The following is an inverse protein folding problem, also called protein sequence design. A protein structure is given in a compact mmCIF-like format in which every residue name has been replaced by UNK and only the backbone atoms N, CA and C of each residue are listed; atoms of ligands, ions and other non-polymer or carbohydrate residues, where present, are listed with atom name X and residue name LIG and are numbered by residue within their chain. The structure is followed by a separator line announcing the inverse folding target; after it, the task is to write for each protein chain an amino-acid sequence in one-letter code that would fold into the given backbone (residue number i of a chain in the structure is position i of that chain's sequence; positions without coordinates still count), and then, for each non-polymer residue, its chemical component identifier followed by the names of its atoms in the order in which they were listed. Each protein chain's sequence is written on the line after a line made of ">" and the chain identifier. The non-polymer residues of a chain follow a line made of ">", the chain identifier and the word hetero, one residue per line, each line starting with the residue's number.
data_IF_656360475220
#
_entry.id   IF_656360475220
#
_cell.length_a   1.000
_cell.length_b   1.000
_cell.length_c   1.000
_cell.angle_alpha   90.00
_cell.angle_beta   90.00
_cell.angle_gamma   90.00
#
_symmetry.space_group_name_H-M   'P 1'
#
loop_
_entity.id
_entity.type
_entity.pdbx_description
1 polymer ?
#
# COMPACT_ATOMS: atom_id res chain seq x y z
N UNK A 1 8.30 13.03 -9.61
CA UNK A 1 7.06 14.19 -9.41
C UNK A 1 6.80 12.75 -8.91
N UNK A 2 6.06 12.78 -7.47
CA UNK A 2 4.97 12.12 -6.64
C UNK A 2 4.04 12.27 -7.04
N UNK A 3 3.08 11.13 -7.39
CA UNK A 3 2.10 11.06 -7.52
C UNK A 3 1.38 12.10 -9.06
N UNK A 4 1.14 11.86 -10.10
CA UNK A 4 0.47 12.83 -11.31
C UNK A 4 -1.03 12.90 -10.58
N UNK A 5 -1.44 13.55 -11.11
CA UNK A 5 -3.24 14.48 -10.94
C UNK A 5 -4.05 13.70 -11.46
N UNK A 6 -4.13 12.11 -11.12
CA UNK A 6 -4.89 11.05 -11.37
C UNK A 6 -5.57 10.38 -10.24
N UNK A 7 -6.20 10.87 -9.56
CA UNK A 7 -7.97 9.84 -9.67
C UNK A 7 -8.58 10.80 -7.69
N UNK A 8 -9.76 10.80 -8.10
CA UNK A 8 -10.49 11.44 -7.03
C UNK A 8 -11.22 9.98 -6.23
N UNK A 9 -10.91 8.91 -6.32
CA UNK A 9 -11.00 7.88 -5.78
C UNK A 9 -9.69 6.83 -5.07
N UNK A 10 -8.23 7.51 -4.63
CA UNK A 10 -7.49 7.32 -3.64
C UNK A 10 -6.84 5.94 -4.40
N UNK A 11 -6.09 6.24 -5.28
CA UNK A 11 -5.34 5.46 -6.31
C UNK A 11 -4.31 4.09 -5.40
N UNK A 12 -3.82 4.80 -4.18
CA UNK A 12 -3.03 3.60 -3.07
C UNK A 12 -3.91 2.90 -2.46
N UNK A 13 -5.33 2.53 -2.14
CA UNK A 13 -6.28 1.76 -1.98
C UNK A 13 -6.05 0.81 -2.92
N UNK A 14 -6.44 0.79 -4.15
CA UNK A 14 -6.76 0.15 -5.44
C UNK A 14 -5.53 -0.53 -5.51
N UNK A 15 -4.37 -0.05 -5.81
CA UNK A 15 -3.02 -0.99 -5.96
C UNK A 15 -2.69 -1.65 -4.52
N UNK A 16 -3.05 -1.37 -3.31
CA UNK A 16 -3.42 -2.32 -2.47
C UNK A 16 -3.67 -3.33 -2.15
N UNK A 17 -5.02 -3.34 -2.79
CA UNK A 17 -6.26 -4.72 -2.66
C UNK A 17 -5.69 -5.27 -3.96
N UNK A 18 -5.30 -4.77 -5.87
CA UNK A 18 -4.29 -5.74 -6.14
C UNK A 18 -3.15 -6.38 -5.77
N UNK A 19 -2.72 -5.76 -4.99
CA UNK A 19 -1.46 -6.57 -4.00
C UNK A 19 -1.95 -7.25 -3.68
N UNK A 20 -2.45 -6.89 -2.63
CA UNK A 20 -3.03 -8.49 -1.68
C UNK A 20 -3.66 -10.07 -2.62
N UNK A 21 -4.63 -9.47 -3.57
CA UNK A 21 -4.91 -10.10 -4.59
C UNK A 21 -4.28 -11.15 -4.88
N UNK A 22 -2.87 -10.07 -5.27
CA UNK A 22 -1.74 -10.98 -6.19
C UNK A 22 -1.19 -11.84 -5.42
N UNK A 23 -0.70 -11.31 -4.01
CA UNK A 23 0.21 -11.78 -3.27
C UNK A 23 -0.83 -11.82 -1.79
N UNK A 24 -1.32 -13.66 -2.29
CA UNK A 24 -2.42 -13.34 -0.45
C UNK A 24 -1.53 -13.99 0.46
N UNK A 25 0.01 -14.53 0.19
CA UNK A 25 0.78 -14.63 1.28
C UNK A 25 1.24 -13.60 1.81
N UNK A 26 0.89 -12.21 1.48
CA UNK A 26 1.23 -11.18 1.85
C UNK A 26 0.64 -10.76 3.42
N UNK A 27 -0.78 -11.20 2.85
CA UNK A 27 -1.79 -11.48 4.44
C UNK A 27 -2.15 -9.39 4.45
N UNK A 28 -2.30 -8.89 3.66
CA UNK A 28 -3.11 -7.64 3.99
C UNK A 28 -3.94 -7.46 4.20
N UNK A 29 -4.37 -6.98 5.23
CA UNK A 29 -5.88 -6.86 5.31
C UNK A 29 -6.08 -5.17 5.34
N UNK A 30 -7.04 -4.97 4.48
CA UNK A 30 -7.23 -3.38 4.46
C UNK A 30 -8.30 -3.45 5.38
N UNK A 31 -8.90 -2.14 6.09
CA UNK A 31 -10.10 -2.07 6.55
C UNK A 31 -11.23 -1.35 5.08
N UNK A 32 -12.56 -1.78 5.51
CA UNK A 32 -13.51 -1.63 5.04
C UNK A 32 -13.23 0.09 4.64
N UNK A 33 -13.71 0.49 3.16
CA UNK A 33 -13.69 1.81 2.66
C UNK A 33 -14.77 2.49 3.30
N UNK A 34 -14.15 3.72 3.78
CA UNK A 34 -14.68 4.99 4.52
C UNK A 34 -14.28 6.19 3.82
N UNK A 35 -14.83 6.98 2.76
CA UNK A 35 -14.93 8.19 2.56
C UNK A 35 -14.35 9.34 3.58
N UNK A 36 -14.93 8.89 5.07
CA UNK A 36 -14.48 9.80 5.49
C UNK A 36 -13.24 9.29 6.58
N UNK A 37 -12.55 8.52 6.13
CA UNK A 37 -11.29 7.90 6.88
C UNK A 37 -10.20 8.58 6.77
N UNK A 38 -9.61 9.56 7.02
CA UNK A 38 -8.06 10.66 6.83
C UNK A 38 -7.19 9.65 6.26
N UNK A 39 -6.80 8.54 7.04
CA UNK A 39 -5.76 7.61 6.77
C UNK A 39 -5.85 5.97 7.42
N UNK A 40 -4.99 5.15 6.71
CA UNK A 40 -5.46 3.85 6.91
C UNK A 40 -4.27 3.36 7.23
N UNK A 41 -4.42 2.21 8.20
CA UNK A 41 -3.12 1.61 8.12
C UNK A 41 -3.38 0.00 8.26
N UNK A 42 -2.02 -0.71 8.06
CA UNK A 42 -2.35 -1.90 7.46
C UNK A 42 -0.94 -2.55 8.10
N UNK A 43 -0.69 -3.77 8.06
CA UNK A 43 0.52 -4.54 7.86
C UNK A 43 0.39 -5.83 7.13
N UNK A 44 1.97 -5.77 6.27
CA UNK A 44 2.06 -7.43 5.32
C UNK A 44 3.42 -7.84 5.92
N UNK A 45 3.38 -9.00 5.19
CA UNK A 45 4.78 -10.07 5.70
C UNK A 45 5.08 -10.27 4.64
N UNK A 46 6.27 -10.05 4.06
CA UNK A 46 6.89 -9.95 2.48
C UNK A 46 8.63 -10.40 2.99
N UNK A 47 8.18 -11.58 2.40
CA UNK A 47 9.91 -12.38 2.57
C UNK A 47 9.68 -12.49 3.92
N UNK A 48 9.29 -12.95 4.80
CA UNK A 48 8.94 -13.50 6.19
C UNK A 48 9.70 -12.17 6.69
N UNK A 49 9.40 -10.62 6.25
CA UNK A 49 9.46 -9.96 7.20
C UNK A 49 8.37 -8.69 6.99
N UNK A 50 8.30 -8.30 8.73
CA UNK A 50 7.24 -7.01 8.64
C UNK A 50 7.19 -5.89 7.38
N UNK A 51 5.85 -5.59 6.74
CA UNK A 51 5.95 -4.26 6.30
C UNK A 51 4.60 -3.69 7.08
N UNK A 52 5.06 -2.15 7.62
CA UNK A 52 4.14 -1.12 7.84
C UNK A 52 3.28 -0.58 6.90
N UNK A 53 2.23 -0.25 6.58
CA UNK A 53 1.84 -0.04 5.62
C UNK A 53 0.99 1.06 6.42
N UNK A 54 0.97 2.59 5.51
CA UNK A 54 0.02 4.02 6.21
C UNK A 54 -0.21 4.31 4.78
N UNK A 55 -1.34 4.87 4.31
CA UNK A 55 -1.85 5.42 2.92
C UNK A 55 -2.94 6.36 3.72
N UNK A 56 -2.36 7.60 3.40
CA UNK A 56 -3.47 8.81 3.45
C UNK A 56 -4.28 9.06 2.35
N UNK A 57 -5.76 9.03 2.80
CA UNK A 57 -6.65 9.25 1.53
C UNK A 57 -7.01 10.86 1.33
N UNK A 58 -6.44 11.86 1.46
CA UNK A 58 -6.88 12.96 1.16
C UNK A 58 -5.78 13.51 0.84
N UNK A 59 -4.52 13.62 1.26
CA UNK A 59 -3.08 13.89 0.73
C UNK A 59 -2.65 12.71 -0.31
N UNK A 60 -3.75 11.74 -0.53
CA UNK A 60 -3.11 10.33 -1.58
C UNK A 60 -1.60 10.32 -1.32
N UNK A 61 -0.76 9.87 0.04
CA UNK A 61 0.04 9.37 -0.05
C UNK A 61 0.61 7.83 0.64
N UNK A 62 1.59 7.20 0.30
CA UNK A 62 1.48 5.93 0.69
C UNK A 62 3.01 5.65 1.55
N UNK A 63 3.06 5.46 2.70
CA UNK A 63 3.89 5.36 3.68
C UNK A 63 4.30 3.92 3.55
N UNK A 64 5.65 3.16 3.34
CA UNK A 64 5.81 1.89 4.05
C UNK A 64 7.23 1.85 4.51
N UNK A 65 7.22 0.73 5.71
CA UNK A 65 8.29 0.40 6.94
C UNK A 65 8.44 -0.20 7.25
N UNK A 66 9.69 -1.06 7.00
CA UNK A 66 10.20 -2.39 8.24
C UNK A 66 11.37 -2.28 8.53
N UNK A 67 11.74 -2.76 9.50
CA UNK A 67 13.35 -2.76 10.27
C UNK A 67 14.36 -3.05 8.97
N UNK A 68 13.96 -3.63 7.77
CA UNK A 68 15.00 -3.95 6.99
C UNK A 68 14.20 -3.21 5.56
N UNK A 69 15.88 -2.24 5.63
CA UNK A 69 15.05 -1.61 3.70
C UNK A 69 15.14 -2.63 2.62
N UNK A 70 16.19 -3.52 2.68
CA UNK A 70 15.79 -4.09 1.34
C UNK A 70 14.19 -4.87 1.51
N UNK A 71 13.64 -5.38 2.48
CA UNK A 71 11.90 -5.75 2.57
C UNK A 71 11.33 -4.60 2.14
N UNK A 72 11.62 -3.44 2.18
CA UNK A 72 11.11 -2.08 1.97
C UNK A 72 10.99 -1.60 -0.07
N UNK A 73 11.96 -2.22 -0.22
CA UNK A 73 12.63 -2.27 -1.30
C UNK A 73 12.19 -3.14 -2.34
N UNK A 74 11.90 -4.00 -2.04
CA UNK A 74 11.63 -5.50 -2.71
C UNK A 74 9.72 -5.39 -3.20
N UNK A 75 9.26 -5.14 -2.12
CA UNK A 75 7.89 -5.05 -1.42
C UNK A 75 7.32 -3.70 -2.54
N UNK A 76 8.18 -2.35 -2.56
CA UNK A 76 8.04 -1.43 -3.74
C UNK A 76 8.05 -1.93 -5.22
N UNK A 77 9.10 -3.05 -5.34
CA UNK A 77 9.50 -3.26 -6.92
C UNK A 77 7.87 -4.16 -7.25
N UNK A 78 7.35 -4.57 -6.28
CA UNK A 78 6.47 -5.53 -6.46
C UNK A 78 5.26 -4.71 -6.76
N UNK A 79 5.22 -3.60 -5.85
CA UNK A 79 3.80 -2.94 -5.93
C UNK A 79 3.78 -2.02 -7.21
N UNK A 80 4.52 -1.80 -8.02
CA UNK A 80 4.95 -0.49 -8.72
C UNK A 80 4.33 -0.99 -10.35
N UNK A 81 4.38 -2.20 -11.07
CA UNK A 81 3.85 -2.95 -11.50
C UNK A 81 1.93 -2.57 -11.66
N UNK A 82 1.36 -2.86 -9.99
CA UNK A 82 0.49 -2.76 -10.08
C UNK A 82 -0.60 -1.47 -9.98
N UNK A 83 0.13 -0.19 -10.00
CA UNK A 83 -0.04 0.88 -10.76
C UNK A 83 -0.69 1.06 -11.74
N UNK A 84 -1.01 0.77 -12.68
CA UNK A 84 -1.38 0.71 -14.06
C UNK A 84 -2.93 0.46 -14.15
#
# INVERSE_FOLDING_TARGET
>A
MWSDKLDDEAPHRLILERFAATHPEAGIKLPPYDRYEDYVEATAIWNGALVAIYYETILSYLWLWSPDRATVSSFRTALLPLAG
#
